data_IF_869371110262
#
_entry.id   IF_869371110262
#
_cell.length_a   1.000
_cell.length_b   1.000
_cell.length_c   1.000
_cell.angle_alpha   90.00
_cell.angle_beta   90.00
_cell.angle_gamma   90.00
#
_symmetry.space_group_name_H-M   'P 1'
#
loop_
_entity.id
_entity.type
_entity.pdbx_description
1 polymer ?
#
# COMPACT_ATOMS: atom_id res chain seq x y z
N UNK A 1 -13.45 22.19 0.46
CA UNK A 1 -13.19 20.44 1.06
C UNK A 1 -11.75 20.10 0.92
N UNK A 2 -11.86 19.10 2.02
CA UNK A 2 -9.85 18.73 2.22
C UNK A 2 -10.10 17.03 1.60
N UNK A 3 -8.46 17.03 0.81
CA UNK A 3 -8.23 15.90 0.40
C UNK A 3 -9.11 14.87 1.45
N UNK A 4 -8.33 14.73 2.71
CA UNK A 4 -9.37 13.85 3.80
C UNK A 4 -10.66 13.68 4.22
N UNK A 5 -11.45 15.04 3.63
CA UNK A 5 -12.92 14.71 3.59
C UNK A 5 -12.99 14.14 2.50
N UNK A 6 -12.60 14.45 1.41
CA UNK A 6 -12.89 13.96 0.10
C UNK A 6 -12.90 12.45 -0.03
N UNK A 7 -11.77 11.18 0.68
CA UNK A 7 -11.33 10.39 0.10
C UNK A 7 -12.14 9.77 1.49
N UNK A 8 -12.55 10.01 2.51
CA UNK A 8 -13.47 9.12 3.48
C UNK A 8 -14.98 9.56 3.14
N UNK A 9 -15.32 10.67 2.24
CA UNK A 9 -16.78 10.19 1.77
C UNK A 9 -16.85 9.47 0.20
N UNK A 10 -15.23 9.14 -0.11
CA UNK A 10 -15.70 8.37 -1.13
C UNK A 10 -15.34 6.92 -0.76
N UNK A 11 -14.58 6.58 0.86
CA UNK A 11 -14.69 5.67 1.49
C UNK A 11 -16.16 5.09 1.78
N UNK A 12 -17.04 5.78 2.03
CA UNK A 12 -18.29 5.57 2.89
C UNK A 12 -19.35 5.23 1.39
N UNK A 13 -18.79 5.61 0.44
CA UNK A 13 -19.70 5.26 -0.97
C UNK A 13 -19.49 3.85 -1.33
N UNK A 14 -18.22 3.99 -1.39
CA UNK A 14 -17.55 2.44 -1.76
C UNK A 14 -18.29 1.13 -0.92
N UNK A 15 -17.99 1.27 0.92
CA UNK A 15 -18.49 0.35 1.34
C UNK A 15 -20.04 -0.38 0.93
N UNK A 16 -19.94 -1.49 0.98
CA UNK A 16 -20.50 -2.37 0.14
C UNK A 16 -20.66 -3.13 -1.07
N UNK A 17 -20.11 -2.19 -1.83
CA UNK A 17 -19.93 -2.51 -3.27
C UNK A 17 -18.44 -3.48 -3.41
N UNK A 18 -17.76 -2.82 -2.28
CA UNK A 18 -16.27 -3.73 -2.31
C UNK A 18 -16.42 -3.80 -1.16
N UNK A 19 -15.01 -5.11 -1.36
CA UNK A 19 -14.10 -5.30 -0.18
C UNK A 19 -13.59 -4.50 0.78
N UNK A 20 -13.12 -4.43 1.64
CA UNK A 20 -12.26 -3.39 2.35
C UNK A 20 -10.62 -3.71 1.70
N UNK A 21 -10.26 -4.48 1.09
CA UNK A 21 -9.16 -4.69 0.19
C UNK A 21 -9.07 -3.67 -1.23
N UNK A 22 -10.27 -3.93 -1.90
CA UNK A 22 -10.71 -3.39 -3.14
C UNK A 22 -10.77 -1.62 -2.49
N UNK A 23 -11.43 -1.14 -1.73
CA UNK A 23 -12.22 0.33 -1.22
C UNK A 23 -10.15 0.69 -1.02
N UNK A 24 -9.24 0.22 -0.14
CA UNK A 24 -8.28 0.49 0.28
C UNK A 24 -7.30 0.54 -1.10
N UNK A 25 -7.16 -0.45 -2.05
CA UNK A 25 -6.74 0.35 -3.41
C UNK A 25 -7.07 1.12 -4.10
N UNK A 26 -8.37 1.25 -3.88
CA UNK A 26 -8.77 2.36 -4.65
C UNK A 26 -8.31 3.86 -3.76
N UNK A 27 -8.96 3.74 -2.86
CA UNK A 27 -8.70 5.36 -2.15
C UNK A 27 -6.79 5.81 -2.19
N UNK A 28 -6.41 4.63 -2.56
CA UNK A 28 -4.62 4.95 -2.71
C UNK A 28 -4.07 5.30 -4.12
N UNK A 29 -5.00 5.15 -5.24
CA UNK A 29 -4.64 5.62 -6.70
C UNK A 29 -5.10 6.97 -5.80
N UNK A 30 -6.33 6.94 -5.98
CA UNK A 30 -6.87 8.56 -5.34
C UNK A 30 -6.31 9.62 -4.37
N UNK A 31 -5.32 8.45 -3.09
CA UNK A 31 -4.33 9.71 -2.82
C UNK A 31 -3.00 10.04 -3.39
N UNK A 32 -2.93 8.67 -4.60
CA UNK A 32 -1.39 9.31 -5.22
C UNK A 32 -2.13 10.22 -6.41
N UNK A 33 -3.39 10.73 -6.56
CA UNK A 33 -3.31 11.77 -7.66
C UNK A 33 -3.44 13.25 -7.04
N UNK A 34 -3.95 13.06 -5.41
CA UNK A 34 -4.31 14.40 -4.61
C UNK A 34 -2.28 14.76 -4.36
N UNK A 35 -1.79 13.73 -4.05
CA UNK A 35 0.04 13.84 -3.88
C UNK A 35 0.57 14.57 -4.96
N UNK A 36 0.54 13.72 -5.98
CA UNK A 36 0.94 14.37 -7.17
C UNK A 36 0.35 15.90 -8.05
N UNK A 37 -0.78 15.98 -7.51
CA UNK A 37 -1.10 17.65 -7.83
C UNK A 37 -0.27 18.20 -6.48
N UNK A 38 -1.08 18.28 -5.23
CA UNK A 38 0.13 18.99 -4.51
C UNK A 38 1.94 19.38 -5.33
N UNK A 39 2.20 18.40 -5.21
CA UNK A 39 3.41 18.62 -6.15
C UNK A 39 3.71 19.52 -7.46
N UNK A 40 2.70 19.38 -7.98
CA UNK A 40 2.11 20.63 -9.29
C UNK A 40 2.46 21.95 -8.56
N UNK A 41 2.01 21.93 -7.46
CA UNK A 41 1.39 23.75 -6.70
C UNK A 41 0.11 23.75 -6.20
N UNK A 42 -0.73 23.08 -6.72
CA UNK A 42 -2.18 22.55 -6.93
C UNK A 42 -3.37 22.86 -5.62
N UNK A 43 -3.89 23.42 -4.95
CA UNK A 43 -4.37 23.45 -4.38
C UNK A 43 -5.62 22.41 -3.90
N UNK A 44 -5.93 21.60 -2.94
CA UNK A 44 -6.64 20.90 -2.76
C UNK A 44 -8.10 20.63 -3.49
N UNK A 45 -8.56 22.00 -3.11
CA UNK A 45 -9.88 22.46 -4.12
C UNK A 45 -10.11 22.04 -5.64
N UNK A 46 -8.24 22.66 -5.86
CA UNK A 46 -8.23 22.78 -7.35
C UNK A 46 -8.28 21.06 -8.02
N UNK A 47 -7.58 20.81 -7.44
CA UNK A 47 -7.75 18.69 -7.50
C UNK A 47 -8.89 18.24 -7.37
N UNK A 48 -9.62 18.34 -6.30
CA UNK A 48 -10.92 18.01 -6.25
C UNK A 48 -12.28 18.66 -7.59
N UNK A 49 -11.68 19.78 -8.26
CA UNK A 49 -12.71 20.65 -9.16
C UNK A 49 -12.09 19.43 -10.41
N UNK A 50 -10.84 18.95 -10.58
CA UNK A 50 -10.48 17.96 -11.63
C UNK A 50 -11.33 16.59 -11.24
N UNK A 51 -11.00 15.91 -10.59
CA UNK A 51 -11.96 14.71 -10.19
C UNK A 51 -13.24 14.75 -10.15
N UNK A 52 -13.81 15.70 -9.69
CA UNK A 52 -15.17 15.47 -9.62
C UNK A 52 -15.61 15.09 -8.27
N UNK A 53 -16.89 14.66 -8.28
CA UNK A 53 -17.98 14.65 -6.65
C UNK A 53 -17.14 13.17 -6.25
N UNK A 54 -16.91 12.34 -5.08
CA UNK A 54 -16.72 11.42 -4.99
C UNK A 54 -17.84 10.58 -4.76
N UNK A 55 -19.06 10.66 -4.76
CA UNK A 55 -20.48 10.24 -5.04
C UNK A 55 -20.29 9.47 -6.11
N UNK A 56 -19.97 10.17 -7.92
CA UNK A 56 -19.73 10.28 -9.11
C UNK A 56 -18.72 9.10 -9.46
N UNK A 57 -18.06 9.08 -8.79
CA UNK A 57 -16.63 8.37 -9.15
C UNK A 57 -16.86 7.19 -8.41
N UNK A 58 -17.48 6.81 -7.10
CA UNK A 58 -18.25 5.82 -6.49
C UNK A 58 -18.74 4.68 -7.19
N UNK A 59 -20.39 5.48 -7.90
CA UNK A 59 -21.01 5.28 -8.56
C UNK A 59 -20.70 4.69 -9.99
N UNK A 60 -19.84 5.13 -10.33
CA UNK A 60 -18.99 4.55 -11.64
C UNK A 60 -18.49 3.39 -11.86
N UNK A 61 -17.50 3.25 -10.58
CA UNK A 61 -16.65 2.39 -9.88
C UNK A 61 -17.45 1.07 -10.13
N UNK A 62 -18.74 1.43 -9.44
CA UNK A 62 -19.41 0.61 -8.78
C UNK A 62 -20.17 -0.25 -9.88
N UNK A 63 -20.61 0.93 -11.06
CA UNK A 63 -21.24 0.33 -12.45
C UNK A 63 -20.65 -0.64 -13.41
N UNK A 64 -18.94 -0.40 -13.25
CA UNK A 64 -17.92 -1.10 -14.14
C UNK A 64 -18.15 -2.62 -13.26
N UNK A 65 -17.77 -2.33 -11.91
CA UNK A 65 -17.54 -4.26 -11.05
C UNK A 65 -18.88 -4.68 -11.33
N UNK A 66 -20.12 -4.27 -11.54
CA UNK A 66 -21.51 -5.04 -11.74
C UNK A 66 -20.74 -5.44 -13.34
N UNK A 67 -20.53 -5.21 -14.23
CA UNK A 67 -20.31 -6.13 -15.69
C UNK A 67 -19.23 -7.52 -15.14
N UNK A 68 -18.86 -7.67 -13.95
CA UNK A 68 -18.31 -9.24 -13.82
C UNK A 68 -19.25 -9.65 -12.49
N UNK A 69 -19.63 -10.48 -12.72
CA UNK A 69 -20.71 -11.26 -11.58
C UNK A 69 -19.58 -11.84 -10.34
N UNK A 70 -20.60 -10.96 -9.19
CA UNK A 70 -19.91 -11.60 -7.68
C UNK A 70 -21.57 -12.34 -7.14
N UNK A 71 -21.22 -13.52 -7.48
CA UNK A 71 -21.87 -14.63 -6.10
C UNK A 71 -21.59 -14.36 -5.37
N UNK A 72 -22.41 -14.04 -3.76
CA UNK A 72 -21.67 -14.27 -3.00
C UNK A 72 -23.05 -14.88 -2.13
N UNK A 73 -23.24 -16.00 -1.78
CA UNK A 73 -24.68 -16.40 -0.45
C UNK A 73 -23.67 -16.94 0.92
N UNK A 74 -25.17 -16.17 1.35
CA UNK A 74 -24.31 -16.04 3.19
C UNK A 74 -25.30 -17.29 3.82
N UNK A 75 -24.14 -17.74 4.45
CA UNK A 75 -25.02 -18.48 5.28
C UNK A 75 -25.02 -18.51 7.06
N UNK A 76 -26.00 -17.71 7.71
CA UNK A 76 -25.59 -17.09 8.49
C UNK A 76 -26.34 -17.47 10.12
N UNK A 77 -25.87 -18.79 10.05
CA UNK A 77 -26.84 -19.50 11.73
C UNK A 77 -25.41 -19.92 12.38
N UNK A 78 -24.50 -20.07 11.74
CA UNK A 78 -23.30 -20.66 12.87
C UNK A 78 -22.47 -19.64 13.66
N UNK A 79 -22.85 -18.02 13.57
CA UNK A 79 -21.74 -17.29 13.65
C UNK A 79 -21.87 -16.53 15.36
N UNK A 80 -23.09 -16.65 15.73
CA UNK A 80 -23.77 -16.55 17.26
C UNK A 80 -22.86 -16.76 18.43
N UNK A 81 -22.94 -17.81 18.12
CA UNK A 81 -22.01 -18.41 19.83
C UNK A 81 -20.94 -18.27 19.59
N UNK A 82 -20.20 -18.61 18.39
CA UNK A 82 -18.33 -18.32 17.86
C UNK A 82 -18.15 -16.66 18.41
N UNK A 83 -19.33 -15.78 18.39
CA UNK A 83 -19.08 -14.30 18.58
C UNK A 83 -18.45 -14.03 19.85
N UNK A 84 -18.79 -14.51 20.77
CA UNK A 84 -18.93 -13.93 22.26
C UNK A 84 -17.61 -14.19 22.79
N UNK A 85 -16.87 -15.03 22.42
CA UNK A 85 -15.97 -15.56 23.13
C UNK A 85 -14.20 -14.80 22.10
N UNK A 86 -14.54 -14.49 20.90
CA UNK A 86 -14.18 -14.27 19.76
C UNK A 86 -13.61 -12.71 19.66
N UNK A 87 -15.10 -12.19 20.29
CA UNK A 87 -15.34 -10.75 20.20
C UNK A 87 -14.84 -10.63 21.58
N UNK A 88 -14.29 -11.49 23.17
CA UNK A 88 -13.36 -10.65 24.07
C UNK A 88 -12.15 -11.09 23.99
N UNK A 89 -11.56 -11.89 23.14
CA UNK A 89 -10.04 -12.40 23.00
C UNK A 89 -9.53 -10.85 22.04
N UNK A 90 -10.83 -10.40 20.87
CA UNK A 90 -10.33 -9.05 20.03
C UNK A 90 -10.48 -7.91 20.98
N UNK A 91 -11.27 -7.93 22.16
CA UNK A 91 -11.24 -6.82 22.60
C UNK A 91 -9.39 -6.48 23.70
N UNK A 92 -9.19 -7.83 23.89
CA UNK A 92 -7.96 -7.95 24.71
C UNK A 92 -6.83 -7.37 23.53
N UNK A 93 -6.80 -8.35 22.22
CA UNK A 93 -5.34 -7.66 21.16
C UNK A 93 -6.19 -6.45 20.99
N UNK A 94 -6.87 -6.37 20.69
CA UNK A 94 -7.27 -3.96 20.20
C UNK A 94 -6.65 -3.77 21.66
N UNK A 95 -6.52 -3.93 23.21
CA UNK A 95 -6.13 -3.36 23.54
C UNK A 95 -4.72 -2.61 23.88
N UNK A 96 -4.01 -4.12 23.68
CA UNK A 96 -2.98 -4.42 23.60
C UNK A 96 -2.45 -3.59 22.42
N UNK A 97 -3.11 -3.78 21.08
CA UNK A 97 -2.70 -3.39 19.58
C UNK A 97 -2.70 -2.18 19.88
N UNK A 98 -3.58 -1.16 20.64
CA UNK A 98 -3.77 0.44 20.78
C UNK A 98 -2.67 0.91 21.17
N UNK A 99 -1.65 0.28 22.65
CA UNK A 99 -0.57 0.78 23.12
C UNK A 99 0.46 0.34 22.47
N UNK A 100 0.90 -0.49 21.68
CA UNK A 100 2.01 -0.66 20.80
C UNK A 100 1.64 0.00 19.55
N UNK A 101 0.45 0.50 19.01
CA UNK A 101 -0.06 1.02 17.56
C UNK A 101 -0.18 2.45 17.90
N UNK A 102 -0.37 3.36 19.31
CA UNK A 102 -0.29 4.69 19.33
C UNK A 102 1.58 5.19 19.76
N UNK A 103 2.24 4.16 19.79
CA UNK A 103 3.48 4.14 20.14
C UNK A 103 4.21 4.30 18.06
N UNK A 104 3.91 3.13 17.41
CA UNK A 104 4.31 2.92 16.16
C UNK A 104 3.86 3.87 14.91
N UNK A 105 2.12 4.83 15.67
CA UNK A 105 1.84 6.04 15.16
C UNK A 105 2.58 6.84 15.13
N UNK A 106 3.00 7.24 16.32
CA UNK A 106 4.14 8.18 16.53
C UNK A 106 5.57 8.23 15.88
N UNK A 107 6.12 7.33 15.75
CA UNK A 107 7.12 6.91 15.22
C UNK A 107 7.27 7.01 13.55
N UNK A 108 6.03 6.23 12.90
CA UNK A 108 5.09 6.53 11.53
C UNK A 108 4.57 7.59 11.33
N UNK A 109 4.53 8.29 11.76
CA UNK A 109 3.12 9.53 11.54
C UNK A 109 3.88 9.85 9.78
N UNK A 110 2.76 9.75 8.96
CA UNK A 110 3.56 10.12 7.79
C UNK A 110 3.68 11.71 7.20
N UNK A 111 3.34 12.41 8.19
CA UNK A 111 3.00 14.05 8.35
C UNK A 111 4.21 14.88 8.85
N UNK A 112 5.17 13.13 9.72
CA UNK A 112 6.37 13.85 9.82
C UNK A 112 7.58 13.40 8.87
N UNK A 113 7.33 12.87 7.81
CA UNK A 113 7.88 12.27 6.92
C UNK A 113 7.99 13.74 5.94
N UNK A 114 6.48 14.59 5.39
CA UNK A 114 6.65 15.72 4.73
C UNK A 114 7.20 16.99 5.53
N UNK A 115 7.15 16.88 7.25
CA UNK A 115 7.49 18.00 7.24
C UNK A 115 9.30 18.15 7.81
N UNK A 116 9.86 17.50 6.88
CA UNK A 116 11.37 16.89 7.37
C UNK A 116 12.19 16.95 8.22
N UNK A 117 11.36 16.40 9.14
CA UNK A 117 11.98 15.70 10.43
C UNK A 117 12.76 14.14 10.36
N UNK A 118 12.73 13.87 9.45
CA UNK A 118 12.53 12.37 9.08
C UNK A 118 13.47 12.19 7.33
N UNK A 119 14.84 12.23 7.08
CA UNK A 119 15.79 11.83 5.75
C UNK A 119 14.76 10.35 5.40
N UNK A 120 14.39 11.39 3.99
CA UNK A 120 14.01 9.99 2.72
C UNK A 120 14.42 8.55 2.89
N UNK A 121 15.57 8.50 3.43
CA UNK A 121 17.08 6.78 3.48
C UNK A 121 16.62 6.47 5.06
N UNK A 122 15.96 6.96 5.88
CA UNK A 122 16.06 6.79 7.48
C UNK A 122 14.32 5.60 6.92
N UNK A 123 13.40 6.33 6.26
CA UNK A 123 12.38 5.64 5.80
C UNK A 123 12.44 4.19 4.80
N UNK A 124 13.26 4.52 4.16
CA UNK A 124 13.75 3.43 3.39
C UNK A 124 14.34 2.50 4.15
N UNK A 125 15.12 2.71 4.83
CA UNK A 125 15.92 1.73 5.66
C UNK A 125 14.82 1.08 6.76
N UNK A 126 13.86 1.39 7.16
CA UNK A 126 12.45 0.66 7.99
C UNK A 126 11.95 -0.04 7.44
N UNK A 127 11.90 0.08 6.48
CA UNK A 127 10.50 -0.50 5.45
C UNK A 127 11.29 -1.19 4.99
N UNK A 128 12.98 -1.60 4.81
CA UNK A 128 14.06 -3.15 4.31
C UNK A 128 13.93 -3.59 5.37
N UNK A 129 14.18 -2.83 6.74
CA UNK A 129 13.96 -3.64 7.90
C UNK A 129 13.12 -4.28 8.21
N UNK A 130 11.72 -3.64 8.23
CA UNK A 130 10.76 -4.38 8.63
C UNK A 130 10.37 -5.78 7.50
N UNK A 131 11.07 -5.26 6.39
CA UNK A 131 10.54 -6.53 5.20
C UNK A 131 11.88 -7.73 5.55
N UNK A 132 12.58 -7.26 6.07
CA UNK A 132 13.64 -8.28 6.48
C UNK A 132 13.19 -9.70 7.93
N UNK A 133 12.50 -8.27 8.28
CA UNK A 133 11.98 -9.08 9.89
C UNK A 133 10.73 -9.90 9.49
N UNK A 134 9.96 -9.83 8.50
CA UNK A 134 8.60 -10.16 8.02
C UNK A 134 8.95 -11.64 7.25
N UNK A 135 10.16 -11.16 6.60
CA UNK A 135 10.72 -12.34 5.57
C UNK A 135 10.54 -13.40 5.76
N UNK A 136 11.22 -14.34 6.96
CA UNK A 136 11.19 -15.26 7.92
C UNK A 136 10.56 -16.19 7.72
N UNK A 137 9.35 -15.08 9.58
CA UNK A 137 8.26 -15.62 9.49
C UNK A 137 7.36 -16.02 8.35
N UNK A 138 7.51 -15.24 7.76
CA UNK A 138 6.17 -15.42 6.30
C UNK A 138 6.72 -16.69 5.92
N UNK A 139 8.11 -17.26 5.42
CA UNK A 139 8.82 -18.52 4.71
C UNK A 139 8.29 -19.64 5.44
N UNK A 140 8.50 -19.83 7.13
CA UNK A 140 8.08 -20.95 7.63
C UNK A 140 6.58 -21.25 7.76
N UNK A 141 5.54 -20.00 7.98
CA UNK A 141 4.24 -20.34 7.75
C UNK A 141 3.72 -20.63 6.69
N UNK A 142 4.38 -20.46 4.96
CA UNK A 142 4.23 -21.03 4.10
C UNK A 142 4.41 -22.07 3.91
N UNK A 143 5.86 -22.95 4.40
CA UNK A 143 6.25 -23.95 4.17
C UNK A 143 5.40 -25.04 5.46
N UNK A 144 4.75 -24.59 6.31
CA UNK A 144 4.07 -24.89 7.17
C UNK A 144 2.70 -25.27 6.56
N UNK A 145 1.84 -24.60 6.07
CA UNK A 145 0.81 -24.34 5.27
C UNK A 145 1.04 -25.77 3.90
N UNK A 146 1.87 -25.34 3.31
CA UNK A 146 2.47 -26.69 1.63
C UNK A 146 2.26 -27.79 2.65
N UNK A 147 3.02 -28.09 3.64
CA UNK A 147 2.81 -29.55 4.58
C UNK A 147 1.66 -29.69 5.42
N UNK A 148 0.80 -29.05 5.79
CA UNK A 148 0.02 -29.15 6.07
C UNK A 148 -1.20 -29.66 5.08
N UNK A 149 -0.91 -28.74 4.18
CA UNK A 149 -2.14 -29.80 3.08
C UNK A 149 -1.44 -30.55 2.17
N UNK A 150 -0.63 -31.32 2.41
CA UNK A 150 -0.28 -32.45 1.75
C UNK A 150 -0.52 -33.35 3.19
N UNK A 151 -0.54 -33.07 4.41
CA UNK A 151 -0.36 -34.03 5.14
C UNK A 151 -2.42 -34.11 5.25
N UNK A 152 -3.36 -33.29 5.02
CA UNK A 152 -4.41 -33.66 4.54
C UNK A 152 -5.07 -34.18 3.44
N UNK A 153 -4.73 -34.35 2.86
CA UNK A 153 -4.89 -35.00 1.62
C UNK A 153 -4.38 -36.43 1.85
N UNK A 154 -2.73 -36.24 2.29
CA UNK A 154 -2.42 -37.88 2.76
C UNK A 154 -3.62 -38.72 3.94
N UNK A 155 -4.03 -38.07 4.91
CA UNK A 155 -5.19 -38.64 5.71
C UNK A 155 -6.57 -38.35 4.89
N UNK A 156 -6.70 -37.49 3.78
CA UNK A 156 -8.19 -38.13 3.16
C UNK A 156 -8.14 -39.66 2.75
N UNK A 157 -6.71 -39.85 1.53
CA UNK A 157 -6.25 -41.09 1.02
C UNK A 157 -6.41 -42.36 2.00
N UNK A 158 -5.76 -42.16 3.22
CA UNK A 158 -5.87 -42.82 4.51
C UNK A 158 -7.74 -43.27 5.03
N UNK A 159 -7.98 -42.22 4.95
CA UNK A 159 -9.49 -42.76 5.36
C UNK A 159 -10.38 -42.94 4.43
N UNK A 160 -10.07 -43.16 3.10
CA UNK A 160 -10.67 -44.26 1.75
C UNK A 160 -10.22 -45.56 1.61
N UNK A 161 -8.44 -45.50 2.04
CA UNK A 161 -8.00 -47.15 2.18
C UNK A 161 -9.04 -47.60 3.81
N UNK A 162 -9.37 -46.70 4.95
CA UNK A 162 -9.78 -47.59 5.83
C UNK A 162 -11.26 -47.93 5.68
N UNK A 163 -12.18 -47.43 4.51
CA UNK A 163 -13.17 -47.92 4.10
C UNK A 163 -13.43 -49.19 3.29
N UNK A 164 -11.89 -49.12 2.56
CA UNK A 164 -11.54 -50.08 1.74
C UNK A 164 -11.79 -51.73 3.16
N UNK A 165 -11.16 -51.13 4.13
CA UNK A 165 -10.44 -52.28 5.28
C UNK A 165 -11.66 -52.64 5.67
N UNK A 166 -12.06 -51.52 6.14
CA UNK A 166 -13.62 -52.36 6.91
C UNK A 166 -15.17 -53.07 6.00
N UNK A 167 -14.99 -52.64 4.94
CA UNK A 167 -15.73 -53.64 3.41
C UNK A 167 -15.05 -54.92 3.66
N UNK A 168 -13.87 -55.43 4.17
CA UNK A 168 -12.78 -56.56 4.25
C UNK A 168 -13.26 -57.67 5.18
N UNK A 169 -13.27 -56.49 6.62
CA UNK A 169 -13.34 -56.93 7.82
C UNK A 169 -15.03 -57.29 7.72
N UNK A 170 -15.87 -56.81 6.72
CA UNK A 170 -17.44 -57.66 6.70
C UNK A 170 -17.39 -58.80 6.09
N UNK A 171 -16.84 -59.14 5.18
CA UNK A 171 -16.47 -60.45 4.58
C UNK A 171 -16.04 -61.73 6.01
N UNK A 172 -15.46 -61.10 7.16
CA UNK A 172 -14.77 -61.99 7.92
C UNK A 172 -15.85 -62.11 9.36
N UNK A 173 -15.94 -61.03 9.36
CA UNK A 173 -17.22 -60.71 10.71
C UNK A 173 -18.39 -59.73 10.75
N UNK A 174 -19.52 -59.07 10.41
CA UNK A 174 -20.32 -58.26 9.77
C UNK A 174 -19.72 -57.26 11.34
N UNK A 175 -20.09 -57.32 12.31
CA UNK A 175 -20.14 -56.69 13.18
C UNK A 175 -19.10 -55.87 13.46
N UNK A 176 -17.13 -56.39 12.93
CA UNK A 176 -16.55 -55.64 13.47
C UNK A 176 -16.23 -54.60 12.16
N UNK A 177 -17.09 -55.09 10.64
CA UNK A 177 -16.43 -54.38 9.86
C UNK A 177 -18.03 -53.22 9.83
N UNK A 178 -19.10 -53.07 10.42
CA UNK A 178 -20.01 -51.68 11.17
C UNK A 178 -19.25 -51.22 11.65
N UNK A 179 -18.77 -51.83 12.99
CA UNK A 179 -18.19 -50.57 13.67
C UNK A 179 -16.66 -50.39 12.99
N UNK A 180 -16.06 -50.67 11.57
CA UNK A 180 -15.11 -49.71 11.12
C UNK A 180 -15.40 -48.82 10.51
N UNK A 181 -17.00 -48.79 9.67
CA UNK A 181 -17.65 -47.56 8.84
C UNK A 181 -17.89 -47.06 9.95
N UNK A 182 -18.70 -46.65 11.04
CA UNK A 182 -18.71 -46.21 12.07
C UNK A 182 -17.28 -44.99 12.28
N UNK A 183 -16.25 -45.92 12.76
CA UNK A 183 -15.09 -45.38 12.83
C UNK A 183 -14.74 -44.03 11.96
N UNK A 184 -14.58 -44.99 10.45
CA UNK A 184 -14.34 -44.10 9.31
C UNK A 184 -15.23 -42.69 8.63
N UNK A 185 -16.69 -43.07 9.08
CA UNK A 185 -17.23 -41.23 9.22
C UNK A 185 -17.12 -40.77 10.37
N UNK A 186 -16.95 -40.75 11.38
CA UNK A 186 -16.50 -40.32 12.58
C UNK A 186 -15.13 -39.66 12.38
N UNK A 187 -14.14 -40.03 11.41
CA UNK A 187 -13.08 -40.13 11.14
C UNK A 187 -12.95 -38.97 9.99
N UNK A 188 -13.74 -38.97 8.94
CA UNK A 188 -14.47 -38.27 7.86
C UNK A 188 -14.77 -37.07 8.59
N UNK A 189 -15.69 -36.56 9.87
CA UNK A 189 -16.23 -35.44 10.34
C UNK A 189 -14.74 -34.83 10.53
N UNK A 190 -13.73 -35.08 11.60
CA UNK A 190 -12.48 -34.91 11.96
C UNK A 190 -11.90 -33.88 10.66
N UNK A 191 -11.88 -34.85 9.37
CA UNK A 191 -11.05 -34.25 8.23
C UNK A 191 -11.21 -33.15 8.00
N UNK A 192 -12.75 -33.09 7.79
CA UNK A 192 -13.36 -32.11 7.50
C UNK A 192 -13.59 -30.74 8.15
N UNK A 193 -13.46 -31.06 9.35
CA UNK A 193 -13.29 -30.06 10.80
C UNK A 193 -12.20 -29.17 9.81
N UNK A 194 -10.82 -30.02 9.71
CA UNK A 194 -9.53 -29.63 10.00
C UNK A 194 -9.48 -28.95 8.33
N UNK A 195 -10.06 -29.39 7.29
CA UNK A 195 -10.30 -28.89 5.93
C UNK A 195 -10.94 -27.20 6.26
N UNK A 196 -11.65 -27.02 6.87
CA UNK A 196 -12.57 -26.01 7.26
C UNK A 196 -11.43 -25.01 7.57
N UNK A 197 -11.18 -25.51 8.72
CA UNK A 197 -9.47 -24.54 9.53
C UNK A 197 -8.49 -24.29 7.99
N UNK A 198 -7.85 -24.76 7.49
CA UNK A 198 -7.15 -24.93 6.57
C UNK A 198 -7.59 -23.51 5.74
N UNK A 199 -8.77 -23.68 5.44
CA UNK A 199 -9.49 -22.62 4.44
C UNK A 199 -9.26 -21.65 5.35
N UNK A 200 -9.97 -21.56 6.50
CA UNK A 200 -9.79 -19.90 7.84
C UNK A 200 -8.47 -19.47 7.48
N UNK A 201 -7.77 -20.19 7.59
CA UNK A 201 -5.79 -19.83 8.17
C UNK A 201 -5.70 -19.09 6.57
N UNK A 202 -6.03 -20.25 5.42
CA UNK A 202 -5.34 -19.21 3.78
C UNK A 202 -5.85 -18.49 4.09
N UNK A 203 -7.15 -18.27 4.25
CA UNK A 203 -7.78 -16.94 3.68
C UNK A 203 -6.99 -15.54 5.02
N UNK A 204 -7.24 -16.03 6.75
CA UNK A 204 -6.48 -15.10 6.67
C UNK A 204 -4.83 -14.19 6.35
N UNK A 205 -4.26 -15.66 6.14
CA UNK A 205 -2.81 -15.41 5.62
C UNK A 205 -3.01 -14.21 4.08
N UNK A 206 -3.43 -14.67 3.17
CA UNK A 206 -3.88 -13.78 2.26
C UNK A 206 -4.16 -12.13 2.36
N UNK A 207 -5.22 -12.53 3.32
CA UNK A 207 -5.32 -11.15 3.82
C UNK A 207 -4.70 -10.47 4.55
N UNK A 208 -3.24 -10.87 5.04
CA UNK A 208 -2.12 -10.17 5.87
C UNK A 208 -1.03 -9.93 5.03
N UNK A 209 -0.80 -10.68 3.90
CA UNK A 209 -0.08 -10.45 2.59
C UNK A 209 -0.09 -9.78 2.44
N UNK A 210 -1.97 -9.29 1.35
CA UNK A 210 -2.54 -7.83 0.77
C UNK A 210 -2.65 -7.05 0.93
N UNK A 211 -2.84 -6.56 2.88
CA UNK A 211 -2.42 -5.88 3.81
C UNK A 211 -1.37 -4.93 3.61
N UNK A 212 0.48 -6.17 4.41
CA UNK A 212 1.48 -5.81 3.75
C UNK A 212 1.88 -5.24 2.78
N UNK A 213 1.73 -5.95 1.31
CA UNK A 213 1.62 -5.52 0.00
C UNK A 213 1.79 -3.93 -0.03
N UNK A 214 0.03 -3.58 0.16
CA UNK A 214 -0.59 -2.61 0.23
C UNK A 214 0.03 -1.21 1.28
N UNK A 215 0.00 -1.50 2.24
CA UNK A 215 1.32 -1.03 3.44
C UNK A 215 2.37 -0.29 2.90
N UNK A 216 3.56 -0.89 2.44
CA UNK A 216 4.45 -0.98 1.55
C UNK A 216 4.19 -0.34 0.29
N UNK A 217 3.54 -0.39 -0.54
CA UNK A 217 2.72 0.48 -1.83
C UNK A 217 2.57 1.83 -1.46
N UNK A 218 2.06 1.98 -0.61
CA UNK A 218 1.55 3.30 0.21
C UNK A 218 3.05 4.22 0.45
N UNK A 219 3.75 3.45 1.46
CA UNK A 219 5.02 4.32 2.21
C UNK A 219 5.74 4.44 1.16
N UNK A 220 6.23 3.71 -0.33
CA UNK A 220 7.06 4.26 -1.18
C UNK A 220 6.23 5.17 -1.99
N UNK A 221 5.16 5.20 -2.27
CA UNK A 221 4.69 6.46 -2.94
C UNK A 221 5.02 7.86 -2.20
N UNK A 222 4.58 7.77 -0.95
CA UNK A 222 5.44 8.90 0.22
C UNK A 222 6.39 9.59 -0.02
N UNK A 223 7.32 8.26 -0.60
CA UNK A 223 9.16 8.26 -0.22
C UNK A 223 9.31 8.80 -1.59
N UNK A 224 8.66 8.44 -2.45
CA UNK A 224 9.21 9.20 -3.69
C UNK A 224 8.54 10.52 -4.19
N UNK A 225 7.17 11.13 -3.54
CA UNK A 225 6.74 12.40 -3.53
C UNK A 225 7.87 13.06 -2.91
N UNK A 226 7.93 12.98 -1.63
CA UNK A 226 8.96 13.45 -0.89
C UNK A 226 10.25 13.50 -2.10
N UNK A 227 10.91 12.50 -2.36
CA UNK A 227 12.04 12.68 -3.46
C UNK A 227 12.24 14.00 -4.50
N UNK A 228 11.23 13.89 -5.13
CA UNK A 228 10.26 14.70 -6.26
C UNK A 228 10.74 16.27 -5.65
N UNK A 229 10.02 16.56 -4.47
CA UNK A 229 9.98 18.17 -3.71
C UNK A 229 11.42 18.55 -3.52
N UNK A 230 12.35 17.70 -2.79
CA UNK A 230 13.31 17.91 -2.71
C UNK A 230 14.09 17.92 -3.98
N UNK A 231 13.93 17.33 -5.02
CA UNK A 231 14.56 18.19 -6.17
C UNK A 231 14.25 18.80 -7.04
N UNK A 232 12.82 18.80 -6.87
CA UNK A 232 12.42 20.59 -7.39
C UNK A 232 12.63 21.70 -6.54
N UNK A 233 13.12 21.66 -5.19
CA UNK A 233 13.21 22.94 -4.46
C UNK A 233 15.04 23.14 -4.69
N UNK A 234 15.52 21.82 -5.00
CA UNK A 234 17.12 21.70 -5.00
C UNK A 234 17.46 22.09 -6.73
N UNK A 235 16.70 22.46 -7.12
CA UNK A 235 16.83 22.52 -8.52
C UNK A 235 16.03 24.30 -8.82
N UNK A 236 14.97 24.74 -8.19
CA UNK A 236 14.71 26.19 -8.05
C UNK A 236 15.93 26.58 -6.94
N UNK A 237 16.21 26.45 -6.16
CA UNK A 237 17.40 27.06 -5.40
C UNK A 237 18.93 27.11 -6.33
N UNK A 238 18.89 26.11 -7.47
CA UNK A 238 20.15 26.02 -8.16
C UNK A 238 19.79 27.45 -9.60
N UNK A 239 19.08 27.48 -9.49
CA UNK A 239 18.64 28.37 -10.81
C UNK A 239 18.31 29.93 -10.02
N UNK A 240 17.92 29.99 -9.01
CA UNK A 240 17.78 31.34 -8.34
C UNK A 240 19.60 31.61 -8.16
N UNK A 241 20.57 30.76 -7.82
CA UNK A 241 21.44 30.93 -7.23
C UNK A 241 22.60 31.24 -8.61
N UNK A 242 22.13 30.62 -9.51
CA UNK A 242 22.57 31.34 -11.05
C UNK A 242 22.08 32.25 -11.78
N UNK A 243 20.76 32.86 -11.50
CA UNK A 243 20.89 33.97 -11.83
C UNK A 243 21.30 35.22 -11.03
N UNK A 244 21.25 35.05 -9.18
CA UNK A 244 21.75 36.08 -8.41
C UNK A 244 23.02 36.10 -9.34
N UNK A 245 23.92 34.89 -9.21
CA UNK A 245 25.34 35.01 -10.12
C UNK A 245 25.54 36.05 -11.19
N UNK A 246 24.61 36.16 -11.97
CA UNK A 246 24.15 36.62 -13.38
C UNK A 246 23.75 38.06 -13.21
N UNK A 247 22.97 38.43 -12.20
CA UNK A 247 22.44 39.92 -12.13
C UNK A 247 24.03 40.61 -11.35
N UNK A 248 24.31 39.55 -10.50
CA UNK A 248 25.80 40.58 -9.52
C UNK A 248 27.02 40.73 -10.92
N UNK A 249 27.07 40.05 -12.13
CA UNK A 249 27.89 39.96 -13.33
C UNK A 249 27.66 41.13 -14.24
N UNK A 250 25.88 41.41 -14.17
CA UNK A 250 25.28 42.66 -15.26
C UNK A 250 26.04 43.97 -14.09
N UNK A 251 25.29 43.71 -13.16
CA UNK A 251 25.53 45.09 -11.84
C UNK A 251 27.15 45.71 -11.85
N UNK A 252 27.48 45.11 -12.46
CA UNK A 252 29.39 45.40 -12.04
C UNK A 252 29.61 45.82 -13.33
N UNK A 253 28.63 45.69 -14.27
CA UNK A 253 29.33 45.65 -15.79
C UNK A 253 28.84 47.56 -16.12
N UNK A 254 27.73 48.34 -14.88
CA UNK A 254 27.24 49.36 -15.41
C UNK A 254 27.41 50.49 -14.48
N UNK A 255 28.57 50.69 -14.22
CA UNK A 255 28.94 51.83 -13.61
C UNK A 255 29.87 52.34 -14.18
N UNK A 256 30.36 53.38 -14.45
CA UNK A 256 31.61 54.69 -15.11
C UNK A 256 31.61 54.26 -16.92
N UNK A 257 30.74 55.74 -17.67
CA UNK A 257 30.79 55.80 -18.46
C UNK A 257 30.26 57.26 -19.17
N UNK A 258 30.71 58.43 -18.05
CA UNK A 258 30.51 59.79 -18.37
C UNK A 258 31.85 60.67 -18.98
N UNK A 259 31.44 61.25 -20.08
CA UNK A 259 31.90 61.97 -21.18
C UNK A 259 33.05 62.77 -20.46
N UNK A 260 34.12 63.64 -21.08
CA UNK A 260 34.96 64.63 -21.31
C UNK A 260 35.88 64.87 -22.39
N UNK A 261 34.91 65.66 -23.42
CA UNK A 261 36.00 65.83 -24.49
C UNK A 261 36.96 67.03 -24.05
N UNK A 262 37.72 67.04 -24.66
CA UNK A 262 39.20 68.32 -24.62
C UNK A 262 39.73 67.88 -26.45
N UNK A 263 40.15 69.51 -26.98
CA UNK A 263 40.84 69.23 -28.43
C UNK A 263 41.91 69.67 -28.29
N UNK A 264 42.68 69.22 -29.63
CA UNK A 264 43.79 69.87 -30.45
C UNK A 264 45.23 69.93 -29.78
N UNK A 265 46.03 69.74 -30.53
CA UNK A 265 46.49 70.26 -32.06
C UNK A 265 48.33 69.13 -32.48
N UNK A 266 47.94 69.89 -33.74
CA UNK A 266 48.82 69.15 -34.61
C UNK A 266 50.02 68.43 -34.25
N UNK A 267 50.80 67.72 -35.15
CA UNK A 267 51.93 67.53 -36.03
C UNK A 267 52.05 67.02 -37.58
N UNK A 268 52.48 68.46 -38.40
CA UNK A 268 52.71 67.86 -39.79
C UNK A 268 53.85 67.12 -40.61
N UNK A 269 53.73 66.27 -41.03
CA UNK A 269 54.97 65.62 -41.77
C UNK A 269 54.19 65.58 -43.28
N UNK A 270 54.84 66.26 -44.36
CA UNK A 270 53.91 66.95 -45.60
C UNK A 270 55.08 65.81 -46.40
N UNK A 271 54.70 65.77 -47.99
CA UNK A 271 55.52 64.78 -48.78
C UNK A 271 55.32 63.53 -48.68
N UNK A 272 54.92 62.50 -49.81
CA UNK A 272 54.82 62.90 -51.84
C UNK A 272 53.81 61.58 -51.87
N UNK A 273 53.99 62.39 -53.37
CA UNK A 273 53.20 62.11 -54.39
C UNK A 273 53.35 61.06 -55.54
N UNK A 274 52.89 60.16 -55.77
CA UNK A 274 53.25 59.28 -57.53
C UNK A 274 52.03 58.33 -57.58
N UNK A 275 51.22 58.42 -58.49
CA UNK A 275 50.67 57.78 -59.54
C UNK A 275 50.21 56.21 -59.72
#
# INVERSE_FOLDING_TARGET
MTKNDFLDILRDYLKGAFSELEINDILRDYEEFFLNGELQGKSDEEIIKTLGSPKSIAKELTEEMKGQGKSTSSNSELKDKVSKDAKNLWKNVKRQGKKAGNKTKEFLDSNSVINGKISSAGVKLIIVVISILLFFPALTIVMSMIASGLGLVGMSIANFIGYLGAAFLCGIDISMGVFGFFACIAWTGFIILCWILYCLVYKGLKYLVVSYISWVKTRNMYVRVKNQQETTEGNEKNTESATEKNEEVEEISVEDKAYEEKPIFTEVIDVDYKE
#
